data_IF_857076332818
#
_entry.id   IF_857076332818
#
_cell.length_a   1.000
_cell.length_b   1.000
_cell.length_c   1.000
_cell.angle_alpha   90.00
_cell.angle_beta   90.00
_cell.angle_gamma   90.00
#
_symmetry.space_group_name_H-M   'P 1'
#
loop_
_entity.id
_entity.type
_entity.pdbx_description
1 polymer ?
#
# COMPACT_ATOMS: atom_id res chain seq x y z
N UNK A 1 22.13 -35.14 -1.30
CA UNK A 1 21.43 -34.98 -0.22
C UNK A 1 21.84 -33.55 0.18
N UNK A 2 21.06 -32.47 -0.25
CA UNK A 2 20.95 -30.83 0.81
C UNK A 2 21.25 -30.85 2.18
N UNK A 3 22.43 -30.36 2.59
CA UNK A 3 22.51 -30.15 4.03
C UNK A 3 22.48 -28.59 3.87
N UNK A 4 21.35 -28.62 5.02
CA UNK A 4 21.33 -27.04 5.46
C UNK A 4 22.38 -26.28 6.63
N UNK A 5 23.12 -25.60 6.14
CA UNK A 5 23.87 -24.72 6.84
C UNK A 5 23.90 -23.68 7.52
N UNK A 6 23.96 -23.31 8.57
CA UNK A 6 23.96 -21.79 9.56
C UNK A 6 25.49 -21.25 8.57
N UNK A 7 24.78 -20.03 8.47
CA UNK A 7 25.40 -19.20 8.31
C UNK A 7 25.05 -17.84 8.40
N UNK A 8 26.53 -16.72 8.94
CA UNK A 8 26.03 -15.88 9.31
C UNK A 8 26.06 -14.63 8.37
N UNK A 9 24.77 -13.55 8.13
CA UNK A 9 24.95 -12.96 7.53
C UNK A 9 24.58 -11.44 8.11
N UNK A 10 26.09 -10.42 7.60
CA UNK A 10 25.60 -9.56 8.02
C UNK A 10 25.03 -8.62 6.81
N UNK A 11 24.26 -7.29 7.58
CA UNK A 11 23.93 -6.28 6.43
C UNK A 11 24.68 -5.00 7.20
N UNK A 12 25.32 -4.48 5.95
CA UNK A 12 26.45 -3.06 6.48
C UNK A 12 25.29 -1.51 6.02
N UNK A 13 25.80 -0.22 6.62
CA UNK A 13 25.40 0.42 6.72
C UNK A 13 25.25 0.75 5.23
N UNK A 14 25.95 0.31 4.17
CA UNK A 14 25.84 0.26 2.71
C UNK A 14 24.68 -0.24 2.22
N UNK A 15 23.93 -0.89 2.78
CA UNK A 15 22.73 -2.37 2.29
C UNK A 15 23.51 -3.23 1.73
N UNK A 16 24.59 -3.52 1.99
CA UNK A 16 25.06 -4.75 1.29
C UNK A 16 25.00 -6.01 2.34
N UNK A 17 24.53 -6.97 1.71
CA UNK A 17 24.73 -8.11 2.19
C UNK A 17 25.96 -8.97 1.87
N UNK A 18 26.84 -9.44 2.99
CA UNK A 18 28.22 -10.02 3.40
C UNK A 18 27.50 -11.40 3.59
N UNK A 19 28.02 -12.31 3.02
CA UNK A 19 27.60 -13.55 3.46
C UNK A 19 28.96 -14.60 3.40
N UNK A 20 29.16 -14.55 5.20
CA UNK A 20 29.51 -16.00 5.49
C UNK A 20 29.59 -17.38 5.45
N UNK A 21 30.83 -17.76 4.78
CA UNK A 21 30.75 -19.03 4.66
C UNK A 21 31.57 -19.86 6.01
N UNK A 22 31.12 -20.89 6.45
CA UNK A 22 31.68 -21.32 7.89
C UNK A 22 32.83 -22.19 7.31
N UNK A 23 33.71 -22.56 8.09
CA UNK A 23 34.80 -22.98 8.03
C UNK A 23 35.07 -24.51 7.66
N UNK A 24 35.16 -24.96 6.35
CA UNK A 24 35.10 -26.41 5.84
C UNK A 24 34.27 -26.20 4.33
N UNK A 25 33.67 -24.69 4.30
CA UNK A 25 33.17 -25.54 2.97
C UNK A 25 34.02 -24.33 2.31
N UNK A 26 34.53 -25.50 1.01
CA UNK A 26 35.57 -24.80 -0.35
C UNK A 26 34.69 -23.91 -1.04
N UNK A 27 35.02 -22.86 -1.85
CA UNK A 27 34.14 -22.42 -2.49
C UNK A 27 34.11 -23.20 -4.34
N UNK A 28 33.17 -23.41 -4.97
CA UNK A 28 33.11 -23.72 -6.45
C UNK A 28 32.63 -25.40 -6.17
N UNK A 29 31.91 -25.53 -4.73
CA UNK A 29 31.80 -27.28 -4.91
C UNK A 29 30.18 -27.12 -4.43
N UNK A 30 29.84 -25.79 -3.83
CA UNK A 30 28.52 -25.68 -3.07
C UNK A 30 27.72 -24.91 -3.80
N UNK A 31 25.99 -24.12 -4.07
CA UNK A 31 25.19 -23.22 -3.94
C UNK A 31 24.55 -22.87 -3.13
N UNK A 32 24.78 -21.73 -2.87
CA UNK A 32 23.68 -21.02 -1.53
C UNK A 32 22.68 -20.26 -2.28
N UNK A 33 21.54 -20.99 -1.89
CA UNK A 33 20.26 -20.13 -2.14
C UNK A 33 19.41 -19.26 -0.37
N UNK A 34 19.68 -18.21 -1.09
CA UNK A 34 19.24 -16.93 0.10
C UNK A 34 18.21 -16.67 -0.39
N UNK A 35 16.62 -17.31 0.63
CA UNK A 35 15.19 -16.87 0.60
C UNK A 35 15.11 -15.37 1.39
N UNK A 36 14.61 -14.38 0.74
CA UNK A 36 13.97 -13.30 1.76
C UNK A 36 13.22 -13.32 1.30
N UNK A 37 12.04 -13.67 2.43
CA UNK A 37 10.60 -13.38 2.46
C UNK A 37 10.72 -11.60 2.19
N UNK A 38 10.31 -10.96 1.66
CA UNK A 38 10.02 -9.94 1.91
C UNK A 38 8.74 -9.48 2.35
N UNK A 39 8.56 -9.00 3.70
CA UNK A 39 7.57 -8.40 4.18
C UNK A 39 7.38 -7.04 3.43
N UNK A 40 6.70 -6.94 2.97
CA UNK A 40 6.27 -5.57 2.55
C UNK A 40 5.60 -5.39 4.06
N UNK A 41 6.44 -4.22 4.86
CA UNK A 41 5.74 -3.50 5.62
C UNK A 41 4.57 -2.56 4.54
N UNK A 42 3.65 -3.07 4.65
CA UNK A 42 2.28 -2.26 3.93
C UNK A 42 2.26 -1.53 5.18
N UNK A 43 2.84 -0.13 4.88
CA UNK A 43 2.53 1.21 5.70
C UNK A 43 1.36 1.82 4.91
N UNK A 44 0.51 0.97 5.05
CA UNK A 44 -0.90 1.47 4.67
C UNK A 44 -1.71 2.11 5.98
N UNK A 45 -0.63 2.81 6.87
CA UNK A 45 -1.47 3.95 7.78
C UNK A 45 -0.81 4.79 6.08
N UNK A 46 -2.18 5.44 5.25
CA UNK A 46 -2.56 6.38 5.18
C UNK A 46 -2.76 6.70 6.25
N UNK A 47 -1.44 7.99 6.44
CA UNK A 47 -1.45 9.21 7.37
C UNK A 47 -2.79 9.95 7.53
N UNK A 48 -3.80 9.39 8.43
CA UNK A 48 -4.99 10.40 8.35
C UNK A 48 -4.95 11.38 8.96
N UNK A 49 -4.02 12.20 9.14
CA UNK A 49 -3.59 13.45 9.99
C UNK A 49 -3.30 14.22 8.29
N UNK A 50 -2.26 13.78 7.62
CA UNK A 50 -2.84 14.04 5.94
C UNK A 50 -3.64 14.05 5.28
N UNK A 51 -4.17 13.46 5.07
CA UNK A 51 -5.58 13.45 5.04
C UNK A 51 -6.53 14.30 5.13
N UNK A 52 -6.73 14.24 6.74
CA UNK A 52 -7.45 15.67 7.34
C UNK A 52 -7.00 16.59 6.83
N UNK A 53 -5.81 17.54 7.00
CA UNK A 53 -5.38 18.74 6.31
C UNK A 53 -5.49 18.89 5.04
N UNK A 54 -5.95 18.25 4.18
CA UNK A 54 -5.99 17.89 2.61
C UNK A 54 -7.57 18.31 2.71
N UNK A 55 -8.51 17.74 3.68
CA UNK A 55 -9.57 18.10 3.25
C UNK A 55 -10.08 19.56 3.81
N UNK A 56 -9.45 19.28 4.78
CA UNK A 56 -9.58 20.97 5.53
C UNK A 56 -9.41 22.22 4.74
N UNK A 57 -8.50 22.15 3.82
CA UNK A 57 -7.98 23.19 2.12
C UNK A 57 -9.48 22.79 1.56
N UNK A 58 -9.75 22.36 1.38
CA UNK A 58 -10.46 22.13 0.39
C UNK A 58 -11.90 21.68 1.16
N UNK A 59 -12.84 22.73 1.92
CA UNK A 59 -13.47 23.53 2.60
C UNK A 59 -13.71 25.04 2.64
N UNK A 60 -12.34 25.09 2.19
CA UNK A 60 -12.09 26.80 1.70
C UNK A 60 -12.21 27.19 0.84
N UNK A 61 -11.96 26.15 0.01
CA UNK A 61 -11.83 26.14 -1.48
C UNK A 61 -13.38 26.68 -2.56
N UNK A 62 -13.45 27.88 -2.94
CA UNK A 62 -15.29 28.14 -3.27
C UNK A 62 -15.42 27.24 -4.52
N UNK A 63 -14.64 26.98 -4.92
CA UNK A 63 -14.92 26.78 -6.76
C UNK A 63 -15.30 25.13 -6.48
N UNK A 64 -14.64 24.32 -5.88
CA UNK A 64 -15.07 22.98 -5.24
C UNK A 64 -16.28 23.28 -4.63
N UNK A 65 -16.38 24.39 -3.52
CA UNK A 65 -17.87 24.12 -2.83
C UNK A 65 -19.12 24.70 -3.86
N UNK A 66 -18.91 25.10 -4.83
CA UNK A 66 -19.71 25.41 -6.07
C UNK A 66 -20.02 24.20 -6.67
N UNK A 67 -19.05 23.04 -7.03
CA UNK A 67 -19.10 22.42 -8.21
C UNK A 67 -20.03 21.42 -7.13
N UNK A 68 -19.08 20.94 -5.70
CA UNK A 68 -19.81 19.97 -5.02
C UNK A 68 -21.18 19.94 -4.77
N UNK A 69 -21.50 21.35 -4.78
CA UNK A 69 -23.09 21.87 -4.45
C UNK A 69 -23.99 21.13 -6.05
N UNK A 70 -23.45 21.90 -6.79
CA UNK A 70 -24.49 21.42 -8.14
C UNK A 70 -24.36 19.40 -8.51
N UNK A 71 -23.51 19.34 -7.91
CA UNK A 71 -23.23 17.66 -7.82
C UNK A 71 -24.32 17.10 -7.28
N UNK A 72 -24.18 17.75 -6.40
CA UNK A 72 -25.81 17.12 -5.17
C UNK A 72 -26.54 17.67 -5.61
N UNK A 73 -27.65 18.70 -6.46
CA UNK A 73 -28.82 18.75 -7.04
C UNK A 73 -29.15 17.85 -8.12
N UNK A 74 -27.82 17.73 -8.99
CA UNK A 74 -28.45 16.81 -10.15
C UNK A 74 -28.17 15.10 -9.20
N UNK A 75 -27.86 14.76 -8.17
CA UNK A 75 -27.63 13.55 -7.62
C UNK A 75 -29.01 13.72 -7.33
N UNK A 76 -29.67 14.68 -6.58
CA UNK A 76 -31.13 14.86 -5.89
C UNK A 76 -32.13 14.53 -6.54
N UNK A 77 -31.97 15.04 -7.90
CA UNK A 77 -33.19 14.83 -8.80
C UNK A 77 -33.00 13.57 -9.32
N UNK A 78 -32.00 12.87 -9.55
CA UNK A 78 -31.47 11.73 -9.91
C UNK A 78 -32.55 10.52 -9.05
N UNK A 79 -31.88 10.67 -8.09
CA UNK A 79 -32.36 10.06 -6.63
C UNK A 79 -34.12 9.85 -6.54
N UNK A 80 -35.24 11.24 -6.98
CA UNK A 80 -36.12 11.42 -6.90
C UNK A 80 -37.03 10.54 -8.68
N UNK A 81 -36.72 10.98 -9.08
CA UNK A 81 -36.59 9.97 -10.33
C UNK A 81 -36.41 8.68 -10.46
N UNK A 82 -35.28 7.79 -9.77
CA UNK A 82 -35.13 6.50 -9.61
C UNK A 82 -36.32 6.10 -8.30
N UNK A 83 -36.91 6.56 -7.27
CA UNK A 83 -37.67 6.36 -6.27
C UNK A 83 -38.87 6.14 -7.48
N UNK A 84 -39.82 7.38 -8.46
CA UNK A 84 -41.09 7.40 -8.70
C UNK A 84 -40.79 6.28 -10.14
N UNK A 85 -39.60 5.59 -10.51
CA UNK A 85 -39.67 4.76 -11.36
C UNK A 85 -39.82 3.29 -10.86
N UNK A 86 -39.08 2.92 -9.15
CA UNK A 86 -39.89 1.91 -8.64
C UNK A 86 -40.46 2.04 -7.71
N UNK A 87 -41.42 2.97 -7.50
CA UNK A 87 -43.05 3.37 -7.22
C UNK A 87 -43.30 2.65 -8.17
N UNK A 88 -43.66 2.85 -9.34
CA UNK A 88 -44.05 2.64 -10.75
C UNK A 88 -44.37 1.38 -11.16
N UNK A 89 -43.60 0.06 -10.83
CA UNK A 89 -42.87 -1.03 -11.13
C UNK A 89 -43.77 -1.66 -9.86
N UNK A 90 -43.84 -1.21 -8.67
CA UNK A 90 -44.50 -2.17 -7.45
C UNK A 90 -46.62 -2.06 -7.65
#
# INVERSE_FOLDING_TARGET
>A
MMKTIEMTVIVDESRKLILQLPNGISPGSHQVVLVIDEQAQADDSIDSENIDAAFAEMVNDSEYQIEARQIEGEFAVAQWEALQIAEAKR
#
